data_IF_687941959425
#
_entry.id   IF_687941959425
#
_cell.length_a   1.000
_cell.length_b   1.000
_cell.length_c   1.000
_cell.angle_alpha   90.00
_cell.angle_beta   90.00
_cell.angle_gamma   90.00
#
_symmetry.space_group_name_H-M   'P 1'
#
loop_
_entity.id
_entity.type
_entity.pdbx_description
1 polymer ?
#
# COMPACT_ATOMS: atom_id res chain seq x y z
N UNK A 1 -5.10 4.52 -12.57
CA UNK A 1 -4.29 3.12 -11.60
C UNK A 1 -5.02 2.17 -13.21
N UNK A 2 -6.05 2.29 -13.85
CA UNK A 2 -6.04 1.42 -14.84
C UNK A 2 -5.01 1.58 -15.84
N UNK A 3 -4.62 2.95 -16.52
CA UNK A 3 -3.66 3.11 -17.80
C UNK A 3 -2.07 2.82 -16.81
N UNK A 4 -1.64 2.47 -15.92
CA UNK A 4 -0.23 2.63 -15.39
C UNK A 4 -0.02 1.54 -14.47
N UNK A 5 -1.11 0.88 -13.97
CA UNK A 5 -0.93 -0.56 -13.39
C UNK A 5 -1.02 -0.26 -11.69
N UNK A 6 -0.76 -1.16 -11.02
CA UNK A 6 -1.08 -1.14 -9.27
C UNK A 6 -0.17 -0.80 -8.60
N UNK A 7 1.20 -1.56 -9.16
CA UNK A 7 2.44 -1.29 -8.69
C UNK A 7 3.30 0.34 -8.42
N UNK A 8 2.68 1.18 -9.62
CA UNK A 8 2.92 2.25 -9.59
C UNK A 8 2.20 2.90 -9.06
N UNK A 9 0.78 2.79 -9.13
CA UNK A 9 -0.10 3.36 -8.18
C UNK A 9 0.35 3.43 -6.47
N UNK A 10 0.90 2.34 -6.34
CA UNK A 10 1.02 1.76 -5.19
C UNK A 10 2.72 2.90 -4.20
N UNK A 11 3.47 2.64 -5.21
CA UNK A 11 4.64 3.52 -5.35
C UNK A 11 4.28 4.75 -5.03
N UNK A 12 3.36 5.74 -6.15
CA UNK A 12 3.03 6.80 -6.07
C UNK A 12 2.50 7.81 -5.25
N UNK A 13 1.74 6.83 -4.28
CA UNK A 13 1.21 7.18 -3.21
C UNK A 13 1.86 6.90 -2.11
N UNK A 14 2.56 6.08 -1.47
CA UNK A 14 3.76 5.61 -0.43
C UNK A 14 5.02 6.56 -0.52
N UNK A 15 4.73 7.62 -1.97
CA UNK A 15 6.17 8.28 -1.67
C UNK A 15 5.70 9.73 -1.66
N UNK A 16 4.18 10.06 -1.60
CA UNK A 16 3.15 11.33 -1.28
C UNK A 16 3.30 11.28 0.37
N UNK A 17 2.91 9.72 1.30
CA UNK A 17 2.85 9.42 2.51
C UNK A 17 4.09 9.64 3.15
N UNK A 18 5.21 9.09 2.71
CA UNK A 18 6.29 9.56 2.86
C UNK A 18 6.93 10.94 3.01
N UNK A 19 6.53 11.88 1.51
CA UNK A 19 7.12 13.28 1.86
C UNK A 19 5.89 13.96 3.17
N UNK A 20 5.06 13.56 3.15
CA UNK A 20 4.27 14.25 3.96
C UNK A 20 4.51 13.61 5.64
N UNK A 21 5.29 12.49 5.64
CA UNK A 21 5.80 12.80 7.64
C UNK A 21 7.40 13.26 7.54
N UNK A 22 8.08 13.54 6.13
CA UNK A 22 9.65 14.11 6.12
C UNK A 22 9.02 15.49 6.56
N UNK A 23 7.87 16.48 5.79
CA UNK A 23 7.45 17.59 6.13
C UNK A 23 7.00 18.17 7.35
N UNK A 24 6.30 16.51 7.90
CA UNK A 24 5.67 16.95 9.61
C UNK A 24 6.69 16.72 10.34
N UNK A 25 8.28 16.16 10.41
CA UNK A 25 9.09 16.04 11.05
C UNK A 25 10.02 17.52 11.45
N UNK A 26 10.16 18.18 10.31
CA UNK A 26 10.48 19.47 10.05
C UNK A 26 9.54 20.90 10.27
N UNK A 27 8.07 20.38 10.53
CA UNK A 27 7.42 21.11 10.30
C UNK A 27 7.31 22.35 11.74
N UNK A 28 7.87 23.48 11.92
CA UNK A 28 7.58 24.64 12.80
C UNK A 28 6.48 25.47 12.90
N UNK A 29 5.88 25.46 11.50
CA UNK A 29 4.28 26.45 11.83
C UNK A 29 3.34 25.58 11.60
N UNK A 30 2.06 25.97 12.18
CA UNK A 30 0.71 25.25 11.76
C UNK A 30 0.56 25.21 10.27
N UNK A 31 1.14 25.87 9.50
CA UNK A 31 0.66 26.02 7.87
C UNK A 31 1.36 24.97 7.87
N UNK A 32 2.73 25.04 7.89
CA UNK A 32 3.44 23.65 7.56
C UNK A 32 3.28 21.77 8.05
N UNK A 33 2.44 22.22 9.12
CA UNK A 33 1.77 20.84 9.88
C UNK A 33 0.41 20.56 8.68
N UNK A 34 -0.85 21.46 8.13
CA UNK A 34 -1.48 21.25 7.28
C UNK A 34 -1.50 20.89 5.51
N UNK A 35 0.17 21.67 5.34
CA UNK A 35 0.92 21.13 4.21
C UNK A 35 1.20 19.23 4.15
N UNK A 36 1.47 19.32 5.48
CA UNK A 36 2.19 17.68 5.33
C UNK A 36 0.28 17.04 5.87
N UNK A 37 -0.63 17.21 6.05
CA UNK A 37 -1.45 16.82 6.44
C UNK A 37 -2.05 16.47 4.95
N UNK A 38 -2.27 17.47 4.07
CA UNK A 38 -2.99 17.30 2.52
C UNK A 38 -1.79 16.33 1.96
N UNK A 39 -0.46 16.27 1.93
CA UNK A 39 -0.05 15.39 1.22
C UNK A 39 0.06 13.46 1.73
N UNK A 40 -0.21 13.41 3.17
CA UNK A 40 -0.33 12.47 3.91
C UNK A 40 -1.99 12.04 3.63
N UNK A 41 -3.13 12.94 3.64
CA UNK A 41 -4.13 12.13 3.36
C UNK A 41 -4.78 11.76 1.85
N UNK A 42 -4.11 12.43 0.98
CA UNK A 42 -4.09 12.13 -0.36
C UNK A 42 -3.50 10.79 -0.30
N UNK A 43 -2.13 10.61 -0.03
CA UNK A 43 -1.48 9.43 -0.21
C UNK A 43 -1.84 8.51 0.58
N UNK A 44 -2.26 8.43 1.85
CA UNK A 44 -3.36 7.45 2.22
C UNK A 44 -4.57 6.89 1.61
N UNK A 45 -5.61 7.99 1.49
CA UNK A 45 -6.55 7.29 0.32
C UNK A 45 -6.31 6.78 -0.76
N UNK A 46 -5.20 7.09 -1.53
CA UNK A 46 -5.07 6.48 -2.75
C UNK A 46 -4.59 5.06 -1.97
N UNK A 47 -3.53 5.06 -1.48
CA UNK A 47 -3.02 3.83 -0.58
C UNK A 47 -4.06 2.61 -0.39
N UNK A 48 -4.82 2.89 0.21
CA UNK A 48 -5.82 2.00 0.53
C UNK A 48 -7.01 1.68 -0.45
N UNK A 49 -7.35 2.06 -1.60
CA UNK A 49 -7.96 1.81 -2.46
C UNK A 49 -7.11 0.81 -3.50
N UNK A 50 -5.85 1.31 -2.98
CA UNK A 50 -4.87 0.55 -4.42
C UNK A 50 -4.82 -0.73 -4.03
N UNK A 51 -4.49 -0.90 -2.31
CA UNK A 51 -4.03 -2.10 -1.58
C UNK A 51 -5.49 -3.10 -1.71
N UNK A 52 -6.50 -2.41 -1.65
CA UNK A 52 -7.96 -3.26 -1.82
C UNK A 52 -7.76 -3.80 -3.04
N UNK A 53 -7.81 -3.12 -4.29
CA UNK A 53 -7.87 -3.52 -5.29
C UNK A 53 -6.09 -5.17 -5.89
N UNK A 54 -5.16 -4.61 -5.16
CA UNK A 54 -3.77 -5.76 -5.39
C UNK A 54 -4.71 -6.72 -4.84
N UNK A 55 -5.45 -7.10 -2.96
CA UNK A 55 -5.72 -7.71 -2.57
C UNK A 55 -6.58 -8.82 -3.33
N UNK A 56 -7.66 -8.04 -3.95
CA UNK A 56 -8.82 -8.50 -4.58
C UNK A 56 -8.35 -9.08 -6.01
N UNK A 57 -7.66 -8.96 -6.45
CA UNK A 57 -6.43 -9.13 -7.62
C UNK A 57 -5.76 -10.19 -7.56
N UNK A 58 -4.88 -10.72 -6.63
CA UNK A 58 -3.49 -11.22 -5.81
C UNK A 58 -4.05 -12.51 -4.96
N UNK A 59 -4.99 -12.46 -4.68
CA UNK A 59 -5.44 -13.18 -3.41
C UNK A 59 -6.44 -14.13 -3.84
N UNK A 60 -5.71 -15.31 -3.80
CA UNK A 60 -7.40 -16.62 -4.01
C UNK A 60 -8.80 -16.41 -3.40
N UNK A 61 -9.69 -16.17 -4.24
CA UNK A 61 -10.87 -16.35 -4.36
C UNK A 61 -11.41 -16.43 -2.91
N UNK A 62 -11.12 -17.99 -2.63
CA UNK A 62 -11.19 -18.54 -1.01
C UNK A 62 -11.14 -17.37 0.14
N UNK A 63 -9.53 -17.32 -0.01
CA UNK A 63 -9.39 -16.43 1.07
C UNK A 63 -9.57 -14.98 1.20
N UNK A 64 -9.79 -14.22 -0.06
CA UNK A 64 -9.88 -12.90 0.23
C UNK A 64 -10.58 -12.27 0.50
N UNK A 65 -11.79 -12.43 0.77
CA UNK A 65 -12.57 -11.74 1.93
C UNK A 65 -12.00 -11.78 3.25
N UNK A 66 -11.48 -12.81 3.74
CA UNK A 66 -10.84 -13.09 5.27
C UNK A 66 -9.56 -11.67 4.79
N UNK A 67 -8.56 -11.42 3.67
CA UNK A 67 -7.50 -10.97 3.51
C UNK A 67 -7.96 -9.61 3.52
N UNK A 68 -8.85 -9.10 2.78
CA UNK A 68 -9.62 -7.70 2.73
C UNK A 68 -10.05 -7.59 4.32
N UNK A 69 -11.44 -8.21 4.91
CA UNK A 69 -11.22 -7.92 6.66
C UNK A 69 -9.90 -7.75 7.81
N UNK A 70 -8.83 -8.61 7.22
CA UNK A 70 -7.82 -8.62 7.94
C UNK A 70 -6.60 -7.33 8.55
N UNK A 71 -6.76 -6.87 6.66
CA UNK A 71 -6.38 -5.67 5.90
C UNK A 71 -6.93 -4.49 6.94
N UNK A 72 -8.12 -4.27 7.09
CA UNK A 72 -9.04 -3.33 7.87
C UNK A 72 -9.35 -3.56 9.31
N UNK A 73 -9.14 -5.00 9.94
CA UNK A 73 -9.22 -4.60 11.41
C UNK A 73 -7.69 -4.13 11.72
N UNK A 74 -6.51 -4.50 10.69
CA UNK A 74 -5.19 -4.20 11.19
C UNK A 74 -4.90 -2.49 11.24
N UNK A 75 -5.75 -2.37 10.07
CA UNK A 75 -5.67 -0.65 9.96
C UNK A 75 -6.08 0.28 11.23
N UNK A 76 -7.21 -0.64 11.61
CA UNK A 76 -8.10 -0.27 12.67
C UNK A 76 -6.92 -0.31 13.91
N UNK A 77 -6.55 -1.22 14.64
CA UNK A 77 -5.69 -1.26 15.10
C UNK A 77 -4.44 -0.08 15.56
N UNK A 78 -3.93 -0.01 14.16
CA UNK A 78 -2.93 1.02 14.21
C UNK A 78 -3.14 2.21 14.48
N UNK A 79 -4.48 2.49 14.09
CA UNK A 79 -4.78 3.62 13.97
C UNK A 79 -4.91 4.13 15.93
N UNK A 80 -5.71 3.27 16.35
CA UNK A 80 -5.84 2.86 18.14
C UNK A 80 -4.35 3.45 18.26
N UNK A 81 -3.66 2.54 18.41
CA UNK A 81 -2.25 2.49 18.49
C UNK A 81 -1.65 3.98 18.60
N UNK A 82 -1.44 4.16 17.53
CA UNK A 82 -0.93 5.44 16.96
C UNK A 82 -1.53 6.72 17.63
N UNK A 83 -3.02 6.64 17.93
CA UNK A 83 -3.49 8.03 18.87
C UNK A 83 -3.32 7.73 20.14
N UNK A 84 -3.33 6.36 20.85
CA UNK A 84 -2.99 6.28 22.30
C UNK A 84 -1.29 6.87 22.29
N UNK A 85 -0.47 6.73 21.42
CA UNK A 85 0.55 6.77 21.90
C UNK A 85 1.19 8.49 21.41
N UNK A 86 0.33 8.86 20.76
CA UNK A 86 0.50 10.25 20.82
C UNK A 86 0.10 11.35 22.38
N UNK A 87 -0.85 10.79 22.97
CA UNK A 87 -0.85 11.26 24.43
C UNK A 87 0.79 11.17 25.17
N UNK A 88 1.54 10.14 25.08
CA UNK A 88 2.49 9.71 25.75
C UNK A 88 3.76 10.71 25.06
N UNK A 89 4.27 10.38 23.57
CA UNK A 89 5.12 10.49 22.65
C UNK A 89 4.75 12.17 22.04
N UNK A 90 5.94 12.46 21.85
CA UNK A 90 5.89 14.06 20.61
C UNK A 90 5.74 13.52 19.72
N UNK A 91 4.33 14.33 19.04
CA UNK A 91 3.76 13.90 17.46
C UNK A 91 4.87 13.99 16.75
N UNK A 92 6.44 14.60 16.41
CA UNK A 92 7.20 14.42 15.82
C UNK A 92 8.33 13.65 15.77
N UNK A 93 8.71 12.89 17.07
CA UNK A 93 8.97 11.68 16.86
C UNK A 93 8.42 10.31 16.80
N UNK A 94 6.94 10.45 16.67
CA UNK A 94 5.91 9.17 16.25
C UNK A 94 5.92 9.43 14.33
N UNK A 95 6.36 10.64 14.11
CA UNK A 95 6.69 11.04 12.28
C UNK A 95 7.26 10.54 12.28
N UNK A 96 8.80 10.44 12.72
CA UNK A 96 9.63 9.84 12.48
C UNK A 96 9.97 8.19 12.50
N UNK A 97 9.34 7.53 13.73
CA UNK A 97 9.26 6.69 13.35
C UNK A 97 8.29 5.89 12.53
N UNK A 98 6.76 6.22 12.26
CA UNK A 98 6.39 6.26 10.70
C UNK A 98 6.73 6.44 9.27
N UNK A 99 8.11 6.79 9.24
CA UNK A 99 9.07 6.78 8.25
C UNK A 99 9.83 5.61 7.56
N UNK A 100 9.51 4.40 8.84
CA UNK A 100 10.26 3.56 8.57
C UNK A 100 9.35 2.45 8.13
N UNK A 101 8.18 2.05 8.58
CA UNK A 101 7.22 1.33 7.62
C UNK A 101 7.02 1.29 6.30
N UNK A 102 6.77 3.05 5.84
CA UNK A 102 6.14 3.80 4.71
C UNK A 102 7.72 3.02 3.91
N UNK A 103 8.93 3.28 4.23
CA UNK A 103 9.53 3.02 3.84
C UNK A 103 10.20 1.70 3.22
N UNK A 104 9.67 0.89 4.26
CA UNK A 104 9.98 -0.73 3.84
C UNK A 104 9.04 -1.24 3.17
N UNK A 105 7.26 -0.87 3.11
CA UNK A 105 6.74 -1.20 2.50
C UNK A 105 6.67 -0.26 1.19
N UNK A 106 7.85 0.47 0.92
CA UNK A 106 8.25 1.29 -0.80
C UNK A 106 9.13 0.17 -1.18
N UNK A 107 10.04 -0.38 -0.54
CA UNK A 107 11.02 -1.20 -1.09
C UNK A 107 10.68 -2.95 -1.57
N UNK A 108 9.34 -3.07 -0.01
CA UNK A 108 9.18 -4.47 -0.83
C UNK A 108 8.04 -4.43 -1.82
N UNK A 109 8.05 -3.69 -2.19
CA UNK A 109 6.88 -3.22 -3.34
C UNK A 109 7.99 -3.04 -4.73
N UNK A 110 9.15 -3.55 -4.52
CA UNK A 110 9.95 -3.46 -5.45
C UNK A 110 10.22 -5.61 -6.18
N UNK A 111 9.97 -6.32 -5.01
CA UNK A 111 10.03 -7.69 -5.30
C UNK A 111 8.78 -8.27 -5.61
N UNK A 112 7.77 -7.71 -5.32
CA UNK A 112 6.27 -8.30 -5.95
C UNK A 112 6.03 -8.29 -7.15
N UNK A 113 5.37 -8.32 -7.83
CA UNK A 113 4.75 -8.59 -9.53
C UNK A 113 3.58 -7.74 -9.84
N UNK A 114 3.70 -7.53 -11.10
CA UNK A 114 2.66 -6.68 -10.86
C UNK A 114 0.88 -7.47 -11.13
N UNK A 115 0.28 -7.14 -10.90
CA UNK A 115 -1.23 -7.64 -11.00
C UNK A 115 -1.36 -8.21 -12.75
N UNK A 116 -1.99 -9.83 -12.46
CA UNK A 116 -2.16 -10.68 -13.47
C UNK A 116 -3.39 -10.33 -13.57
N UNK A 117 -4.47 -9.83 -13.27
CA UNK A 117 -5.43 -9.57 -13.81
C UNK A 117 -5.25 -8.48 -15.07
N UNK A 118 -4.33 -6.90 -14.25
CA UNK A 118 -4.21 -5.84 -14.84
C UNK A 118 -2.79 -6.16 -16.21
N UNK A 119 -2.35 -7.22 -16.35
CA UNK A 119 -1.55 -7.42 -17.32
C UNK A 119 -2.46 -8.49 -18.61
N UNK A 120 -3.32 -9.09 -17.93
CA UNK A 120 -4.09 -9.76 -18.76
C UNK A 120 -4.68 -8.57 -19.44
N UNK A 121 -5.23 -7.40 -19.47
CA UNK A 121 -6.07 -6.54 -19.52
C UNK A 121 -5.35 -5.53 -20.55
N UNK A 122 -3.98 -5.33 -20.38
CA UNK A 122 -3.36 -4.68 -21.52
C UNK A 122 -2.45 -5.53 -22.73
N UNK A 123 -3.15 -7.43 -22.53
CA UNK A 123 -2.27 -7.96 -23.53
C UNK A 123 -1.43 -8.62 -23.02
N UNK A 124 -1.24 -8.48 -21.98
CA UNK A 124 0.77 -9.04 -22.02
C UNK A 124 0.78 -10.48 -21.15
N UNK A 125 0.05 -11.27 -22.21
CA UNK A 125 -0.74 -12.58 -21.65
C UNK A 125 0.74 -13.37 -20.73
N UNK A 126 2.04 -13.40 -21.46
CA UNK A 126 2.98 -14.61 -21.05
C UNK A 126 3.94 -13.70 -19.55
N UNK A 127 3.65 -12.42 -19.03
CA UNK A 127 3.61 -11.84 -17.92
C UNK A 127 2.92 -11.77 -16.65
N UNK A 128 1.32 -11.99 -17.34
CA UNK A 128 0.22 -12.15 -16.91
C UNK A 128 0.46 -13.68 -16.38
N UNK A 129 0.97 -14.49 -17.05
CA UNK A 129 1.11 -16.09 -16.52
C UNK A 129 2.07 -16.68 -15.36
N UNK A 130 3.12 -15.73 -15.54
CA UNK A 130 4.60 -15.10 -14.57
C UNK A 130 4.12 -15.09 -13.55
N UNK A 131 3.25 -13.51 -13.45
CA UNK A 131 2.89 -13.16 -11.83
C UNK A 131 1.82 -14.12 -11.67
N UNK A 132 1.03 -14.74 -12.02
CA UNK A 132 0.06 -15.70 -11.74
C UNK A 132 0.80 -17.10 -11.10
N UNK A 133 1.97 -17.50 -11.59
CA UNK A 133 2.38 -18.80 -11.28
C UNK A 133 3.47 -18.37 -10.06
N UNK A 134 3.85 -17.10 -9.84
CA UNK A 134 4.41 -16.52 -9.00
C UNK A 134 3.49 -16.33 -7.54
N UNK A 135 2.14 -15.85 -7.71
CA UNK A 135 1.12 -15.78 -6.93
C UNK A 135 0.74 -17.30 -5.99
N UNK A 136 0.39 -18.07 -7.71
CA UNK A 136 -0.09 -19.23 -6.87
C UNK A 136 0.70 -21.03 -6.70
N UNK A 137 1.63 -21.03 -7.12
CA UNK A 137 3.22 -21.52 -7.30
C UNK A 137 3.07 -22.50 -8.48
N UNK A 138 3.74 -23.29 -9.25
CA UNK A 138 3.62 -24.23 -10.75
C UNK A 138 2.76 -25.65 -9.99
N UNK A 139 1.19 -25.61 -10.23
CA UNK A 139 0.18 -26.48 -9.82
C UNK A 139 -0.37 -26.59 -11.19
N UNK A 140 -0.52 -28.12 -11.67
CA UNK A 140 -1.47 -28.35 -13.07
C UNK A 140 -2.35 -27.67 -13.23
N UNK A 141 -3.21 -26.75 -12.13
CA UNK A 141 -4.70 -26.02 -11.91
C UNK A 141 -4.44 -24.76 -12.28
N UNK A 142 -3.11 -24.05 -11.92
CA UNK A 142 -2.45 -22.90 -11.98
C UNK A 142 -2.00 -22.35 -14.24
N UNK A 143 -2.16 -23.73 -14.71
CA UNK A 143 -1.52 -23.62 -16.15
C UNK A 143 -2.69 -24.11 -17.07
N UNK A 144 -4.11 -24.33 -16.31
CA UNK A 144 -5.12 -24.52 -16.70
C UNK A 144 -6.06 -23.52 -17.54
N UNK A 145 -6.06 -22.76 -15.78
CA UNK A 145 -6.81 -21.07 -15.79
C UNK A 145 -6.39 -20.24 -16.22
#
# INVERSE_FOLDING_TARGET
>A
MQCWGRKIGFRCSGLSVLIGWIILCFANSSGTVIIAEVFQGAGIKILLVVSMVIISEMVEPKIRNISIVSYGIIQTVVILVVHTAGNFIHWKTISLLMCFPIGLALISSCIWPESPAWLAYKGRFDESRNSFIWLRGKNKQSLAE
#
